data_IF_648613758245
#
_entry.id   IF_648613758245
#
_cell.length_a   1.000
_cell.length_b   1.000
_cell.length_c   1.000
_cell.angle_alpha   90.00
_cell.angle_beta   90.00
_cell.angle_gamma   90.00
#
_symmetry.space_group_name_H-M   'P 1'
#
loop_
_entity.id
_entity.type
_entity.pdbx_description
1 polymer ?
#
# COMPACT_ATOMS: atom_id res chain seq x y z
N UNK A 1 -12.61 -1.64 9.56
CA UNK A 1 -14.20 -1.01 10.40
C UNK A 1 -15.14 -0.21 9.55
N UNK A 2 -16.39 -0.31 9.52
CA UNK A 2 -17.28 0.26 8.60
C UNK A 2 -17.95 1.40 9.76
N UNK A 3 -17.57 2.93 9.62
CA UNK A 3 -17.98 4.05 10.13
C UNK A 3 -18.85 4.87 9.59
N UNK A 4 -19.92 4.79 10.22
CA UNK A 4 -21.04 5.63 9.63
C UNK A 4 -20.45 7.32 9.78
N UNK A 5 -21.31 7.93 8.58
CA UNK A 5 -21.37 9.20 8.23
C UNK A 5 -22.18 9.65 8.39
N UNK A 6 -22.38 11.67 8.91
CA UNK A 6 -22.98 12.52 8.69
C UNK A 6 -24.38 12.27 7.64
N UNK A 7 -23.82 11.91 6.37
CA UNK A 7 -24.85 11.99 4.98
C UNK A 7 -25.45 10.62 4.91
N UNK A 8 -24.98 9.38 5.71
CA UNK A 8 -26.28 7.99 5.74
C UNK A 8 -24.99 6.96 5.23
N UNK A 9 -24.06 7.20 5.08
CA UNK A 9 -23.19 6.43 4.11
C UNK A 9 -21.76 6.14 5.18
N UNK A 10 -21.26 5.11 5.05
CA UNK A 10 -20.19 4.70 5.95
C UNK A 10 -18.81 4.47 5.23
N UNK A 11 -17.50 5.05 5.86
CA UNK A 11 -16.42 5.12 5.24
C UNK A 11 -15.70 3.80 5.86
N UNK A 12 -14.98 3.37 5.38
CA UNK A 12 -13.95 2.04 5.55
C UNK A 12 -12.65 2.93 6.84
N UNK A 13 -12.92 2.24 8.15
CA UNK A 13 -11.87 3.02 8.72
C UNK A 13 -10.96 1.90 9.21
N UNK A 14 -9.27 2.25 9.27
CA UNK A 14 -8.72 1.00 10.51
C UNK A 14 -8.22 1.77 11.80
N UNK A 15 -8.38 0.90 12.35
CA UNK A 15 -7.76 1.09 13.70
C UNK A 15 -7.17 -0.30 13.85
N UNK A 16 -5.58 0.14 14.59
CA UNK A 16 -4.31 -0.56 14.85
C UNK A 16 -4.44 -1.72 15.44
N UNK A 17 -5.00 -1.44 17.00
CA UNK A 17 -4.98 -2.37 18.18
C UNK A 17 -6.62 -3.19 17.26
N UNK A 18 -7.49 -2.41 17.33
CA UNK A 18 -8.75 -3.37 16.87
C UNK A 18 -8.55 -4.54 15.58
N UNK A 19 -7.23 -3.71 15.13
CA UNK A 19 -7.40 -5.40 13.75
C UNK A 19 -6.21 -6.17 14.89
N UNK A 20 -5.23 -6.00 15.38
CA UNK A 20 -4.62 -6.69 15.51
C UNK A 20 -4.80 -8.02 16.61
N UNK A 21 -6.15 -6.77 17.47
CA UNK A 21 -6.90 -8.21 18.16
C UNK A 21 -7.86 -9.17 17.97
N UNK A 22 -7.90 -9.39 16.48
CA UNK A 22 -8.48 -9.95 15.48
C UNK A 22 -8.17 -11.13 15.14
N UNK A 23 -8.73 -12.52 15.27
CA UNK A 23 -8.43 -13.31 14.35
C UNK A 23 -8.37 -13.44 13.19
N UNK A 24 -7.58 -13.16 12.25
CA UNK A 24 -7.86 -13.66 11.05
C UNK A 24 -7.80 -15.21 10.70
N UNK A 25 -8.17 -16.12 11.08
CA UNK A 25 -8.84 -17.19 11.08
C UNK A 25 -10.25 -17.17 11.46
N UNK A 26 -10.70 -16.87 12.00
CA UNK A 26 -12.08 -16.84 12.86
C UNK A 26 -12.95 -15.41 12.61
N UNK A 27 -12.64 -14.30 12.70
CA UNK A 27 -12.85 -13.15 12.72
C UNK A 27 -13.44 -12.50 11.09
N UNK A 28 -15.00 -11.70 11.33
CA UNK A 28 -15.48 -11.51 10.52
C UNK A 28 -14.44 -10.56 9.72
N UNK A 29 -13.54 -10.59 9.66
CA UNK A 29 -12.79 -9.42 9.30
C UNK A 29 -12.93 -9.40 7.36
N UNK A 30 -13.28 -8.31 6.78
CA UNK A 30 -13.76 -8.15 5.62
C UNK A 30 -12.14 -7.45 5.37
N UNK A 31 -11.27 -7.30 5.22
CA UNK A 31 -10.11 -6.98 4.43
C UNK A 31 -10.51 -6.88 2.86
N UNK A 32 -10.36 -6.24 2.20
CA UNK A 32 -10.72 -6.10 0.52
C UNK A 32 -9.31 -6.90 0.53
N UNK A 33 -9.90 -7.84 -0.73
CA UNK A 33 -8.64 -9.19 -0.95
C UNK A 33 -8.68 -10.13 -0.66
N UNK A 34 -8.60 -10.34 0.85
CA UNK A 34 -8.33 -11.31 1.70
C UNK A 34 -9.52 -12.39 2.34
N UNK A 35 -10.68 -11.76 2.16
CA UNK A 35 -11.87 -12.49 3.11
C UNK A 35 -12.48 -12.89 1.74
N UNK A 36 -12.42 -12.90 0.32
CA UNK A 36 -12.73 -13.62 -0.57
C UNK A 36 -11.76 -14.35 -1.64
N UNK A 37 -10.73 -14.30 -1.33
CA UNK A 37 -9.65 -15.54 -2.31
C UNK A 37 -9.46 -16.62 -1.23
N UNK A 38 -9.44 -16.85 0.06
CA UNK A 38 -8.85 -17.93 0.93
C UNK A 38 -9.99 -18.52 1.92
N UNK A 39 -10.28 -19.88 2.10
CA UNK A 39 -10.64 -20.72 2.90
C UNK A 39 -10.06 -20.41 4.46
N UNK A 40 -10.94 -20.52 5.26
CA UNK A 40 -9.87 -20.33 6.43
C UNK A 40 -8.84 -21.28 6.43
N UNK A 41 -8.96 -22.55 6.53
CA UNK A 41 -7.79 -23.08 6.23
C UNK A 41 -6.47 -23.03 5.13
N UNK A 42 -7.12 -22.38 3.86
CA UNK A 42 -5.73 -22.19 3.00
C UNK A 42 -5.18 -20.86 3.94
N UNK A 43 -6.09 -20.13 4.57
CA UNK A 43 -5.62 -18.62 5.29
C UNK A 43 -4.91 -19.24 6.68
N UNK A 44 -4.70 -20.33 6.75
CA UNK A 44 -4.15 -20.77 8.05
C UNK A 44 -2.73 -21.71 7.70
N UNK A 45 -3.08 -21.93 6.42
CA UNK A 45 -1.40 -22.56 5.92
C UNK A 45 -0.80 -21.38 5.15
N UNK A 46 -1.39 -20.31 4.80
CA UNK A 46 -0.69 -19.24 3.98
C UNK A 46 0.42 -18.86 5.81
N UNK A 47 -0.63 -18.65 6.19
CA UNK A 47 0.29 -17.77 7.78
C UNK A 47 1.51 -18.21 7.89
N UNK A 48 0.81 -19.81 8.12
CA UNK A 48 2.29 -21.01 8.23
C UNK A 48 3.29 -20.67 7.43
N UNK A 49 3.44 -20.89 6.15
CA UNK A 49 4.57 -20.32 5.23
C UNK A 49 5.11 -19.22 5.57
N UNK A 50 4.56 -18.29 5.73
CA UNK A 50 5.04 -16.45 6.12
C UNK A 50 5.76 -17.05 7.70
N UNK A 51 5.72 -17.77 8.64
CA UNK A 51 6.34 -17.22 9.86
C UNK A 51 7.55 -17.55 9.91
N UNK A 52 8.17 -18.19 8.88
CA UNK A 52 9.59 -17.89 8.55
C UNK A 52 10.42 -16.55 7.81
N UNK A 53 9.40 -16.31 7.24
CA UNK A 53 9.63 -15.03 5.93
C UNK A 53 9.44 -13.56 7.11
N UNK A 54 10.64 -13.09 7.25
CA UNK A 54 10.78 -11.92 7.54
C UNK A 54 11.18 -11.00 6.31
N UNK A 55 11.13 -9.49 6.70
CA UNK A 55 11.67 -8.71 5.97
C UNK A 55 12.63 -9.09 4.20
N UNK A 56 13.72 -9.46 5.23
CA UNK A 56 14.86 -9.45 3.77
C UNK A 56 14.75 -10.93 3.02
N UNK A 57 13.83 -11.80 3.61
CA UNK A 57 13.25 -12.66 2.78
C UNK A 57 12.60 -12.34 1.37
N UNK A 58 11.09 -11.71 2.01
CA UNK A 58 10.30 -10.75 1.47
C UNK A 58 11.40 -9.88 0.30
N UNK A 59 12.08 -9.27 0.48
CA UNK A 59 13.44 -8.94 -0.37
C UNK A 59 13.40 -9.43 -1.24
N UNK A 60 14.42 -10.57 -1.43
CA UNK A 60 14.85 -11.36 -1.71
C UNK A 60 13.96 -11.99 -2.80
N UNK A 61 13.25 -12.15 -2.57
CA UNK A 61 11.57 -13.23 -3.09
C UNK A 61 11.44 -11.95 -4.30
N UNK A 62 10.87 -10.79 -3.91
CA UNK A 62 10.67 -10.02 -4.88
C UNK A 62 11.68 -9.41 -6.02
N UNK A 63 12.78 -9.86 -5.27
CA UNK A 63 14.34 -9.47 -6.35
C UNK A 63 14.32 -10.49 -7.26
N UNK A 64 14.30 -11.44 -6.78
CA UNK A 64 13.88 -12.78 -7.86
C UNK A 64 12.79 -12.34 -9.18
N UNK A 65 11.24 -12.13 -8.28
CA UNK A 65 10.51 -12.27 -9.23
C UNK A 65 10.53 -11.18 -10.47
N UNK A 66 11.00 -9.82 -10.26
CA UNK A 66 11.17 -8.97 -10.93
C UNK A 66 12.35 -8.73 -12.32
N UNK A 67 13.43 -9.70 -11.34
CA UNK A 67 14.40 -9.93 -12.46
C UNK A 67 13.76 -11.11 -13.73
N UNK A 68 12.97 -11.67 -13.05
CA UNK A 68 12.14 -12.64 -14.56
C UNK A 68 11.28 -12.08 -15.11
N UNK A 69 10.25 -11.36 -14.72
CA UNK A 69 9.13 -10.78 -15.39
C UNK A 69 9.38 -9.47 -15.67
N UNK A 70 10.84 -8.20 -15.15
CA UNK A 70 11.00 -7.06 -16.22
C UNK A 70 11.06 -7.02 -17.58
N UNK A 71 12.52 -8.17 -17.57
CA UNK A 71 12.49 -8.61 -18.68
C UNK A 71 11.45 -9.13 -19.95
N UNK A 72 10.20 -9.33 -19.49
CA UNK A 72 9.32 -10.22 -19.86
C UNK A 72 8.25 -8.59 -20.37
N UNK A 73 7.94 -8.16 -19.30
CA UNK A 73 7.22 -6.78 -19.20
C UNK A 73 7.82 -6.11 -20.68
N UNK A 74 8.82 -5.37 -20.38
CA UNK A 74 9.94 -4.70 -21.42
C UNK A 74 9.46 -5.20 -23.24
N UNK A 75 9.68 -6.85 -23.19
CA UNK A 75 9.00 -7.12 -24.50
C UNK A 75 8.20 -7.10 -24.98
N UNK A 76 6.99 -7.20 -24.42
CA UNK A 76 5.29 -6.87 -24.12
C UNK A 76 4.80 -5.82 -24.19
N UNK A 77 6.00 -4.57 -24.22
CA UNK A 77 5.70 -3.23 -24.02
C UNK A 77 4.66 -2.82 -23.18
N UNK A 78 4.62 -3.67 -21.52
CA UNK A 78 4.10 -3.00 -20.59
C UNK A 78 4.62 -2.44 -19.22
N UNK A 79 4.57 -1.89 -18.71
CA UNK A 79 5.19 -1.39 -17.70
C UNK A 79 4.44 -1.45 -16.66
N UNK A 80 4.92 -2.35 -15.56
CA UNK A 80 4.74 -2.97 -14.07
C UNK A 80 4.61 -1.78 -13.31
N UNK A 81 3.66 -1.55 -12.48
CA UNK A 81 2.88 -0.74 -11.45
C UNK A 81 2.83 -1.14 -10.17
N UNK A 82 3.93 -1.58 -9.32
CA UNK A 82 3.50 -2.22 -8.06
C UNK A 82 3.17 -0.86 -6.91
N UNK A 83 1.81 -1.15 -6.33
CA UNK A 83 1.14 -0.81 -5.45
C UNK A 83 1.99 -0.43 -3.72
N UNK A 84 1.80 0.20 -3.38
CA UNK A 84 2.60 0.37 -1.95
C UNK A 84 1.74 -0.40 -1.23
N UNK A 85 2.06 -1.47 -0.19
CA UNK A 85 2.03 -2.07 0.86
C UNK A 85 0.55 -0.72 2.18
N UNK A 86 -0.70 -1.52 2.16
CA UNK A 86 -2.18 -0.98 2.54
C UNK A 86 -2.64 -1.94 3.99
N UNK A 87 -2.30 -0.98 5.12
CA UNK A 87 -1.52 -0.22 5.38
C UNK A 87 0.08 -0.01 5.79
N UNK A 88 0.65 0.59 5.15
CA UNK A 88 2.32 0.26 5.78
C UNK A 88 3.32 0.13 6.42
N UNK A 89 2.60 -0.60 7.18
CA UNK A 89 3.18 -1.34 8.45
C UNK A 89 2.79 -2.76 8.61
N UNK A 90 3.60 -3.79 8.98
CA UNK A 90 3.36 -5.25 9.18
C UNK A 90 2.30 -5.34 10.17
N UNK A 91 0.67 -6.09 9.88
CA UNK A 91 -0.05 -6.72 10.08
C UNK A 91 -0.39 -8.41 10.37
N UNK A 92 -0.40 -9.00 11.33
CA UNK A 92 -0.25 -10.13 11.86
C UNK A 92 0.80 -11.47 11.52
N UNK A 93 2.09 -10.52 11.97
CA UNK A 93 3.32 -11.24 11.66
C UNK A 93 3.32 -11.41 10.22
N UNK A 94 2.91 -10.86 9.47
CA UNK A 94 3.51 -10.79 7.90
C UNK A 94 4.05 -8.81 7.89
N UNK A 95 5.42 -9.00 7.44
CA UNK A 95 5.50 -7.74 7.15
C UNK A 95 5.47 -7.10 5.85
N UNK A 96 6.01 -6.02 5.92
CA UNK A 96 5.40 -4.97 4.61
C UNK A 96 6.84 -4.27 4.29
N UNK A 97 7.04 -4.40 3.06
CA UNK A 97 8.27 -3.63 2.35
C UNK A 97 8.23 -2.63 1.18
N UNK A 98 6.63 -2.74 0.62
CA UNK A 98 6.97 -1.44 -0.15
C UNK A 98 5.96 0.11 0.88
N UNK A 99 6.79 0.47 1.94
CA UNK A 99 6.31 1.43 2.66
C UNK A 99 6.83 3.16 2.59
N UNK A 100 7.56 2.98 2.06
CA UNK A 100 8.24 4.39 2.31
C UNK A 100 9.39 5.02 1.12
N UNK A 101 9.75 6.07 1.21
CA UNK A 101 10.84 6.56 0.18
C UNK A 101 12.29 5.64 0.03
N UNK A 102 12.92 5.39 0.71
CA UNK A 102 14.22 4.38 0.80
C UNK A 102 13.61 3.10 -0.37
N UNK A 103 12.29 2.44 0.56
CA UNK A 103 11.90 1.18 0.03
C UNK A 103 11.40 1.11 -1.43
N UNK A 104 10.35 2.54 -1.66
CA UNK A 104 10.09 2.55 -3.02
C UNK A 104 11.59 2.79 -3.83
N UNK A 105 12.46 3.53 -3.74
CA UNK A 105 13.81 3.26 -4.53
C UNK A 105 14.83 1.72 -4.42
N UNK A 106 14.70 1.34 -3.47
CA UNK A 106 15.17 0.06 -3.36
C UNK A 106 14.94 -0.80 -4.17
N UNK A 107 12.97 -0.82 -3.98
CA UNK A 107 12.46 -1.31 -5.76
C UNK A 107 12.65 -0.77 -6.98
N UNK A 108 12.83 -0.08 -6.93
CA UNK A 108 13.29 0.41 -8.38
C UNK A 108 14.49 -0.07 -8.72
N UNK A 109 15.56 -0.16 -8.09
CA UNK A 109 16.74 -0.13 -7.65
C UNK A 109 16.94 -1.65 -8.22
N UNK A 110 15.96 -2.53 -7.91
CA UNK A 110 16.08 -4.02 -8.67
C UNK A 110 16.36 -4.15 -9.53
N UNK A 111 15.54 -4.10 -10.47
CA UNK A 111 15.92 -3.74 -11.84
C UNK A 111 15.32 -2.40 -12.32
N UNK A 112 16.79 -1.65 -12.72
CA UNK A 112 16.65 -0.23 -13.38
C UNK A 112 16.19 -0.08 -15.40
N UNK A 113 15.01 -0.23 -15.14
CA UNK A 113 13.91 -0.76 -15.89
C UNK A 113 12.83 0.91 -15.84
N UNK A 114 12.79 1.23 -17.15
CA UNK A 114 11.37 2.06 -17.21
C UNK A 114 9.99 1.29 -17.54
N UNK A 115 10.13 -0.12 -17.30
CA UNK A 115 9.05 -1.17 -16.85
C UNK A 115 8.84 -1.32 -15.68
N UNK A 116 10.40 -1.17 -14.49
CA UNK A 116 9.93 -1.40 -13.20
C UNK A 116 9.52 0.05 -12.75
N UNK A 117 7.98 -0.06 -12.45
CA UNK A 117 7.44 1.04 -12.34
C UNK A 117 6.45 1.03 -10.91
N UNK A 118 6.14 1.98 -9.96
CA UNK A 118 5.27 2.28 -8.92
C UNK A 118 3.87 2.87 -9.64
N UNK A 119 2.69 2.08 -8.37
CA UNK A 119 1.51 2.74 -8.32
C UNK A 119 1.82 3.43 -7.15
N UNK A 120 1.81 5.28 -7.60
CA UNK A 120 2.29 5.81 -6.50
C UNK A 120 0.51 6.28 -5.46
N UNK A 121 0.37 5.28 -4.86
CA UNK A 121 -1.14 5.61 -4.06
C UNK A 121 -0.93 6.59 -2.90
N UNK A 122 -1.49 7.79 -2.92
CA UNK A 122 -0.91 8.77 -1.74
C UNK A 122 -1.84 8.14 -0.52
N UNK A 123 -3.17 7.81 -0.48
CA UNK A 123 -3.48 7.22 1.04
C UNK A 123 -2.63 6.30 1.43
N UNK A 124 -2.28 5.34 0.88
CA UNK A 124 -1.78 3.92 1.30
C UNK A 124 -0.03 4.58 1.82
N UNK A 125 0.66 5.15 1.27
CA UNK A 125 1.59 5.86 1.63
C UNK A 125 1.56 6.83 2.34
N UNK A 126 0.56 7.88 2.48
CA UNK A 126 0.43 9.12 3.31
C UNK A 126 -0.16 8.77 4.87
N UNK A 127 -0.59 7.60 5.39
CA UNK A 127 -1.38 7.35 6.26
C UNK A 127 -0.01 7.21 7.41
N UNK A 128 1.31 7.30 7.01
CA UNK A 128 2.29 7.50 7.51
C UNK A 128 2.82 8.93 7.27
N UNK A 129 2.61 9.53 8.54
CA UNK A 129 2.95 11.03 8.55
C UNK A 129 4.22 11.47 8.42
N UNK A 130 5.16 10.74 8.48
CA UNK A 130 6.61 10.68 8.06
C UNK A 130 6.91 10.94 6.41
N UNK A 131 6.06 10.35 5.43
CA UNK A 131 6.02 10.36 4.20
C UNK A 131 5.24 11.53 3.64
N UNK A 132 6.08 12.04 3.13
CA UNK A 132 5.93 13.29 1.88
C UNK A 132 5.71 12.88 0.48
N UNK A 133 4.41 12.77 0.43
CA UNK A 133 3.36 11.89 -0.74
C UNK A 133 4.01 12.79 -1.72
N UNK A 134 4.18 14.39 -1.90
CA UNK A 134 4.24 14.93 -2.80
C UNK A 134 5.95 14.79 -3.44
N UNK A 135 6.71 14.76 -1.97
CA UNK A 135 8.13 14.66 -2.70
C UNK A 135 8.37 13.48 -2.95
N UNK A 136 7.69 12.31 -2.58
CA UNK A 136 7.93 10.87 -3.25
C UNK A 136 7.45 11.20 -5.13
N UNK A 137 6.15 11.54 -5.16
CA UNK A 137 5.62 12.02 -6.72
C UNK A 137 7.08 13.09 -7.49
N UNK A 138 7.77 13.79 -7.27
CA UNK A 138 8.50 14.21 -7.58
C UNK A 138 9.72 13.38 -7.83
N UNK A 139 9.59 12.74 -7.03
CA UNK A 139 11.23 12.08 -7.23
C UNK A 139 11.26 10.68 -7.66
N UNK A 140 9.96 10.50 -7.81
CA UNK A 140 9.43 9.02 -8.93
C UNK A 140 8.86 9.06 -9.98
N UNK A 141 8.61 10.64 -10.22
CA UNK A 141 7.87 11.07 -11.69
C UNK A 141 7.78 9.62 -12.62
N UNK A 142 9.34 9.78 -13.55
CA UNK A 142 9.45 9.22 -14.16
C UNK A 142 9.33 7.53 -14.22
N UNK A 143 9.16 7.46 -13.19
CA UNK A 143 9.11 5.56 -12.97
C UNK A 143 7.71 5.36 -12.09
N UNK A 144 6.50 6.61 -12.36
CA UNK A 144 5.13 6.10 -12.00
C UNK A 144 4.04 6.10 -12.62
N UNK A 145 3.99 5.30 -13.75
CA UNK A 145 3.12 4.99 -14.99
C UNK A 145 1.60 4.83 -13.89
N UNK A 146 1.01 5.13 -13.27
CA UNK A 146 -0.23 4.92 -12.42
C UNK A 146 0.14 5.77 -11.43
N UNK A 147 -1.02 6.55 -10.84
CA UNK A 147 -1.30 7.04 -9.36
C UNK A 147 -2.77 6.92 -9.27
N UNK A 148 -2.89 6.49 -7.66
CA UNK A 148 -3.86 6.34 -7.45
C UNK A 148 -4.19 7.78 -6.00
N UNK A 149 -5.23 8.59 -6.41
CA UNK A 149 -5.41 9.64 -5.99
C UNK A 149 -6.33 9.13 -4.48
N UNK A 150 -6.27 8.99 -3.49
CA UNK A 150 -6.58 8.54 -2.46
C UNK A 150 -6.40 9.89 -1.28
N UNK A 151 -7.50 10.46 -0.26
CA UNK A 151 -7.21 11.24 0.35
C UNK A 151 -7.49 10.42 1.96
N UNK A 152 -7.20 10.10 2.90
CA UNK A 152 -7.46 9.55 4.10
C UNK A 152 -7.27 10.57 5.05
N UNK A 153 -8.25 10.81 6.52
CA UNK A 153 -7.93 11.10 7.68
C UNK A 153 -7.39 10.39 8.89
N UNK A 154 -6.30 10.86 8.86
CA UNK A 154 -5.51 10.41 10.27
C UNK A 154 -6.11 10.85 11.67
N UNK A 155 -7.06 9.15 12.48
CA UNK A 155 -7.27 9.85 13.83
C UNK A 155 -6.32 9.31 14.91
N UNK A 156 -5.88 9.11 14.93
CA UNK A 156 -4.81 8.47 15.82
C UNK A 156 -3.27 8.25 15.16
N UNK A 157 -2.26 7.54 15.77
CA UNK A 157 -0.95 6.46 15.97
C UNK A 157 -1.71 5.26 15.37
N UNK A 158 -1.40 4.67 13.71
CA UNK A 158 -1.86 3.52 13.07
C UNK A 158 -3.27 3.59 13.21
N UNK A 159 -4.05 4.82 13.38
CA UNK A 159 -5.39 5.09 12.62
C UNK A 159 -5.84 6.32 11.90
N UNK A 160 -6.71 5.61 10.85
CA UNK A 160 -7.13 6.32 9.80
C UNK A 160 -8.47 6.00 9.20
N UNK A 161 -9.37 6.59 8.77
CA UNK A 161 -10.51 6.64 7.70
C UNK A 161 -10.52 6.67 6.33
N UNK A 162 -11.29 6.57 5.47
CA UNK A 162 -11.28 7.19 4.09
C UNK A 162 -12.00 8.63 4.41
N UNK A 163 -11.60 9.33 3.34
CA UNK A 163 -12.00 10.48 3.55
C UNK A 163 -12.38 11.28 1.80
N UNK A 164 -13.08 12.47 2.03
CA UNK A 164 -13.11 12.75 0.69
C UNK A 164 -11.80 13.69 -0.05
N UNK A 165 -11.76 13.55 -1.14
CA UNK A 165 -10.40 13.82 -1.66
C UNK A 165 -10.32 15.23 -2.01
N UNK A 166 -10.83 16.18 -1.56
CA UNK A 166 -10.47 17.86 -1.20
C UNK A 166 -9.73 17.67 0.66
N UNK A 167 -8.29 18.67 0.40
CA UNK A 167 -7.59 18.62 1.47
C UNK A 167 -8.26 19.04 2.68
N UNK A 168 -9.34 19.80 2.87
CA UNK A 168 -9.92 19.63 4.16
C UNK A 168 -10.60 18.84 4.91
N UNK A 169 -10.73 17.85 3.81
CA UNK A 169 -11.94 16.56 4.78
C UNK A 169 -11.00 15.62 5.10
N UNK A 170 -9.47 15.61 4.72
CA UNK A 170 -9.01 14.37 4.87
C UNK A 170 -7.27 15.18 5.76
N UNK A 171 -6.50 14.34 6.13
CA UNK A 171 -4.95 14.66 6.49
C UNK A 171 -3.77 14.98 5.34
N UNK A 172 -4.11 14.54 4.13
CA UNK A 172 -3.04 14.87 2.76
C UNK A 172 -3.47 16.23 2.19
N UNK A 173 -2.89 17.03 1.72
CA UNK A 173 -2.71 18.31 1.20
C UNK A 173 -2.92 17.45 -0.47
N UNK A 174 -3.85 17.20 -0.80
CA UNK A 174 -4.41 17.09 -1.89
C UNK A 174 -4.47 18.11 -3.47
N UNK A 175 -4.35 19.51 -2.57
CA UNK A 175 -3.92 20.31 -3.98
C UNK A 175 -2.69 20.25 -3.73
N UNK A 176 -1.68 20.33 -3.10
CA UNK A 176 -0.05 20.17 -3.58
C UNK A 176 0.11 18.95 -4.42
N UNK A 177 -0.50 17.76 -3.72
CA UNK A 177 -0.14 16.74 -4.72
C UNK A 177 -0.87 16.89 -6.36
N UNK A 178 -1.76 17.15 -6.04
CA UNK A 178 -2.61 17.39 -7.46
C UNK A 178 -1.24 18.61 -8.56
N UNK A 179 -0.96 19.60 -7.91
CA UNK A 179 -0.22 20.35 -8.18
C UNK A 179 1.13 19.49 -8.81
N UNK A 180 1.62 19.19 -7.73
CA UNK A 180 2.87 18.44 -8.04
C UNK A 180 3.15 17.30 -9.60
N UNK A 181 1.62 16.87 -9.29
CA UNK A 181 1.17 15.91 -10.76
C UNK A 181 1.03 16.67 -12.31
N UNK A 182 1.00 17.92 -11.95
CA UNK A 182 0.80 18.92 -13.16
C UNK A 182 1.88 19.44 -13.29
N UNK A 183 2.93 19.87 -12.70
CA UNK A 183 3.90 20.88 -12.56
C UNK A 183 5.64 19.84 -13.41
#
# INVERSE_FOLDING_TARGET
LKKPLAAGSNALAYDHKTVLAMNPLTSELSLPGWDSSYTKEGMKELLHRYESVDEEALWKNLTVFLKEVVPVAEQADVKLAIHPDDPPWSMFGLPRIVTNKENLRRLLDIVDSPYNGLTLCTGSLGVNPENDVADMLKTFAGRTPFVHLRNIKITGAQCFEESGHISVKGSLDMYRIVKTLYD
#
